data_IF_304987919998
#
_entry.id   IF_304987919998
#
_cell.length_a   1.000
_cell.length_b   1.000
_cell.length_c   1.000
_cell.angle_alpha   90.00
_cell.angle_beta   90.00
_cell.angle_gamma   90.00
#
_symmetry.space_group_name_H-M   'P 1'
#
loop_
_entity.id
_entity.type
_entity.pdbx_description
1 polymer ?
#
# COMPACT_ATOMS: atom_id res chain seq x y z
N UNK A 1 -2.85 -19.05 14.59
CA UNK A 1 -1.18 -18.49 13.83
C UNK A 1 -1.93 -19.09 12.94
N UNK A 2 -1.52 -18.77 11.95
CA UNK A 2 -1.32 -18.65 10.36
C UNK A 2 -0.46 -19.54 9.82
N UNK A 3 -0.75 -20.46 8.98
CA UNK A 3 0.49 -21.49 8.38
C UNK A 3 1.65 -20.29 7.63
N UNK A 4 2.43 -20.64 8.23
CA UNK A 4 4.12 -20.33 7.39
C UNK A 4 3.65 -19.86 5.24
N UNK A 5 3.88 -19.19 5.16
CA UNK A 5 4.35 -18.66 3.59
C UNK A 5 5.41 -18.21 3.09
N UNK A 6 6.01 -18.37 2.03
CA UNK A 6 6.77 -17.62 1.78
C UNK A 6 6.22 -15.67 1.16
N UNK A 7 7.33 -14.98 1.40
CA UNK A 7 7.20 -13.80 1.35
C UNK A 7 7.55 -13.65 0.48
N UNK A 8 6.63 -11.98 -0.44
CA UNK A 8 6.68 -12.31 -1.56
C UNK A 8 8.01 -10.91 -1.84
N UNK A 9 8.47 -10.95 -2.93
CA UNK A 9 9.71 -10.37 -3.44
C UNK A 9 9.43 -8.80 -2.81
N UNK A 10 10.85 -8.16 -2.68
CA UNK A 10 10.72 -6.94 -1.78
C UNK A 10 10.55 -5.86 -3.02
N UNK A 11 11.51 -6.07 -4.49
CA UNK A 11 10.89 -5.41 -5.56
C UNK A 11 9.20 -4.72 -5.74
N UNK A 12 8.88 -6.12 -6.33
CA UNK A 12 7.84 -6.17 -6.68
C UNK A 12 6.46 -5.41 -5.82
N UNK A 13 6.94 -5.82 -4.07
CA UNK A 13 5.97 -4.91 -3.25
C UNK A 13 6.52 -3.75 -2.81
N UNK A 14 7.19 -3.70 -3.00
CA UNK A 14 7.57 -1.74 -3.29
C UNK A 14 7.11 -1.08 -4.32
N UNK A 15 7.31 -1.63 -5.68
CA UNK A 15 6.37 -0.84 -6.68
C UNK A 15 4.96 -1.01 -6.28
N UNK A 16 4.40 -2.21 -6.33
CA UNK A 16 2.57 -2.44 -5.73
C UNK A 16 2.34 -1.36 -4.43
N UNK A 17 2.94 -1.18 -3.61
CA UNK A 17 2.93 -0.30 -3.04
C UNK A 17 2.70 1.44 -3.34
N UNK A 18 3.51 1.46 -3.99
CA UNK A 18 3.48 3.07 -4.63
C UNK A 18 2.68 3.23 -5.68
N UNK A 19 2.08 2.47 -6.55
CA UNK A 19 1.44 2.41 -7.28
C UNK A 19 -0.04 2.57 -6.54
N UNK A 20 -0.21 1.36 -5.44
CA UNK A 20 -1.66 1.94 -4.69
C UNK A 20 -1.81 2.78 -4.11
N UNK A 21 -0.70 3.90 -3.55
CA UNK A 21 -0.96 4.96 -3.35
C UNK A 21 -1.28 6.02 -4.10
N UNK A 22 -0.49 6.44 -5.09
CA UNK A 22 -0.45 6.44 -6.15
C UNK A 22 -2.06 6.55 -6.77
N UNK A 23 -2.73 5.70 -7.09
CA UNK A 23 -3.92 5.33 -7.43
C UNK A 23 -4.96 5.58 -6.47
N UNK A 24 -4.98 5.74 -5.27
CA UNK A 24 -5.34 5.92 -4.02
C UNK A 24 -5.82 7.61 -3.10
N UNK A 25 -4.85 8.01 -3.73
CA UNK A 25 -4.35 9.84 -3.86
C UNK A 25 -4.17 9.59 -2.37
N UNK A 26 -3.15 8.79 -1.72
CA UNK A 26 -2.01 8.70 -0.98
C UNK A 26 -1.19 9.47 -0.96
N UNK A 27 -0.95 10.81 -0.23
CA UNK A 27 0.53 11.36 -0.70
C UNK A 27 1.47 10.94 0.25
N UNK A 28 2.58 10.05 0.54
CA UNK A 28 3.67 9.69 0.74
C UNK A 28 4.71 10.82 1.48
N UNK A 29 4.86 11.46 0.43
CA UNK A 29 6.06 12.62 0.76
C UNK A 29 5.06 13.56 1.58
N UNK A 30 4.42 13.63 1.93
CA UNK A 30 3.62 14.76 2.88
C UNK A 30 3.38 14.11 3.93
N UNK A 31 3.11 12.79 4.02
CA UNK A 31 3.29 11.97 5.19
C UNK A 31 4.33 11.92 5.88
N UNK A 32 5.57 11.90 5.22
CA UNK A 32 7.12 11.96 5.54
C UNK A 32 7.75 13.39 6.32
N UNK A 33 7.33 14.79 5.80
CA UNK A 33 7.15 15.88 5.83
C UNK A 33 6.45 16.53 6.80
N UNK A 34 4.99 15.69 7.05
CA UNK A 34 4.37 15.65 8.42
C UNK A 34 4.79 14.68 9.47
N UNK A 35 5.66 13.82 9.74
CA UNK A 35 6.25 12.74 10.26
C UNK A 35 4.82 11.58 10.80
N UNK A 36 4.19 11.59 9.96
CA UNK A 36 3.23 10.42 9.98
C UNK A 36 3.93 9.72 9.13
N UNK A 37 4.43 9.66 8.80
CA UNK A 37 5.41 8.08 7.70
C UNK A 37 6.90 8.73 7.99
N UNK A 38 7.66 8.05 8.60
CA UNK A 38 8.78 7.83 8.47
C UNK A 38 9.60 6.48 7.56
N UNK A 39 11.11 6.34 8.30
CA UNK A 39 11.93 5.66 7.63
C UNK A 39 11.48 4.01 7.87
N UNK A 40 11.51 3.80 9.10
CA UNK A 40 10.55 2.70 9.75
C UNK A 40 9.49 2.29 9.50
N UNK A 41 8.83 3.02 9.15
CA UNK A 41 6.75 3.26 8.93
C UNK A 41 7.23 2.73 7.46
N UNK A 42 7.42 3.45 6.78
CA UNK A 42 8.05 2.85 5.43
C UNK A 42 8.46 1.46 4.79
N UNK A 43 9.65 1.23 6.09
CA UNK A 43 10.18 -0.33 5.51
C UNK A 43 8.74 -1.35 6.45
N UNK A 44 8.68 -1.39 7.34
CA UNK A 44 6.86 -2.07 7.99
C UNK A 44 5.90 -2.04 7.26
N UNK A 45 5.43 -0.54 6.38
CA UNK A 45 4.66 -1.12 4.95
C UNK A 45 5.34 -1.96 3.87
N UNK A 46 6.28 -1.69 3.43
CA UNK A 46 7.08 -3.00 2.49
C UNK A 46 6.67 -3.98 3.03
N UNK A 47 7.54 -4.78 4.20
CA UNK A 47 7.61 -5.93 4.94
C UNK A 47 6.13 -6.62 5.02
N UNK A 48 4.87 -5.77 5.61
CA UNK A 48 3.86 -5.95 5.54
C UNK A 48 3.35 -6.18 4.33
N UNK A 49 2.88 -5.42 3.46
CA UNK A 49 2.99 -6.23 2.08
C UNK A 49 3.27 -7.30 1.34
N UNK A 50 5.06 -7.26 1.66
CA UNK A 50 5.42 -8.88 1.40
C UNK A 50 4.73 -9.78 1.53
N UNK A 51 4.31 -9.61 3.09
CA UNK A 51 3.48 -10.97 4.08
C UNK A 51 2.10 -10.94 3.32
N UNK A 52 1.33 -9.91 2.68
CA UNK A 52 0.19 -10.32 2.12
C UNK A 52 -0.33 -11.79 1.63
N UNK A 53 -1.61 -11.81 1.82
CA UNK A 53 -2.13 -12.85 0.94
C UNK A 53 -2.96 -12.60 -0.34
N UNK A 54 -3.21 -11.06 -0.46
CA UNK A 54 -3.84 -10.64 -1.53
C UNK A 54 -3.40 -9.61 -2.50
N UNK A 55 -1.90 -10.42 -3.12
CA UNK A 55 -1.31 -9.82 -4.13
C UNK A 55 -1.89 -9.98 -5.60
N UNK A 56 -2.03 -11.19 -5.53
CA UNK A 56 -3.25 -11.18 -7.05
C UNK A 56 -4.44 -10.07 -7.01
N UNK A 57 -4.94 -10.09 -6.01
CA UNK A 57 -6.02 -9.29 -6.06
C UNK A 57 -6.03 -7.55 -5.77
N UNK A 58 -4.22 -7.15 -5.47
CA UNK A 58 -3.62 -5.97 -5.31
C UNK A 58 -3.87 -5.45 -6.76
N UNK A 59 -2.99 -6.88 -7.62
CA UNK A 59 -2.49 -6.18 -8.99
C UNK A 59 -3.76 -6.56 -10.00
N UNK A 60 -4.17 -7.28 -9.89
CA UNK A 60 -6.23 -6.82 -10.79
C UNK A 60 -6.69 -5.70 -10.26
N UNK A 61 -6.52 -5.19 -8.94
CA UNK A 61 -7.10 -3.68 -8.62
C UNK A 61 -6.58 -2.77 -9.14
N UNK A 62 -4.77 -2.78 -9.34
CA UNK A 62 -4.28 -1.70 -10.07
C UNK A 62 -4.37 -1.34 -11.42
N UNK A 63 -4.52 -2.18 -12.14
CA UNK A 63 -4.83 -2.79 -13.66
C UNK A 63 -6.14 -2.25 -13.90
N UNK A 64 -7.28 -2.45 -13.31
CA UNK A 64 -8.64 -1.80 -13.93
C UNK A 64 -8.53 -0.24 -13.80
N UNK A 65 -8.48 0.03 -14.82
CA UNK A 65 -9.13 1.87 -15.20
C UNK A 65 -9.74 2.00 -14.13
N UNK A 66 -9.96 3.79 -13.71
CA UNK A 66 -11.14 4.35 -13.03
C UNK A 66 -10.75 6.07 -13.44
N UNK A 67 -11.94 6.47 -13.70
CA UNK A 67 -11.68 7.95 -13.67
C UNK A 67 -11.61 8.47 -12.43
N UNK A 68 -10.42 8.92 -11.57
CA UNK A 68 -10.17 9.84 -10.91
C UNK A 68 -9.17 8.90 -9.49
N UNK A 69 -9.14 9.25 -8.34
CA UNK A 69 -8.80 8.64 -7.16
C UNK A 69 -9.89 7.16 -6.71
N UNK A 70 -8.97 6.21 -6.61
CA UNK A 70 -9.43 4.81 -6.14
C UNK A 70 -9.61 4.63 -4.85
N UNK A 71 -10.85 4.41 -3.97
CA UNK A 71 -11.04 4.10 -2.55
C UNK A 71 -9.92 2.65 -2.51
N UNK A 72 -9.00 3.27 -1.03
CA UNK A 72 -8.40 2.01 -0.98
C UNK A 72 -9.04 0.84 -0.34
N UNK A 73 -8.61 -0.34 -1.31
CA UNK A 73 -9.32 -1.93 -1.07
C UNK A 73 -9.00 -2.15 0.51
N UNK A 74 -10.38 -2.78 1.45
CA UNK A 74 -10.38 -3.17 2.74
C UNK A 74 -9.48 -4.36 2.43
N UNK A 75 -8.93 -4.96 1.69
CA UNK A 75 -7.95 -6.47 1.97
C UNK A 75 -6.53 -5.74 1.79
N UNK A 76 -5.82 -5.16 1.28
CA UNK A 76 -4.91 -4.42 1.36
C UNK A 76 -4.08 -4.77 2.25
N UNK A 77 -3.28 -5.25 3.14
CA UNK A 77 -2.61 -5.30 4.16
C UNK A 77 -2.12 -3.50 4.84
N UNK A 78 -1.91 -2.79 3.81
CA UNK A 78 -1.83 -1.40 4.26
C UNK A 78 -3.14 -0.74 4.26
N UNK A 79 -4.08 -1.07 4.18
CA UNK A 79 -5.45 -0.55 4.26
C UNK A 79 -5.18 1.17 5.11
N UNK A 80 -5.13 0.98 6.07
CA UNK A 80 -5.54 1.70 7.64
C UNK A 80 -4.15 2.92 7.08
N UNK A 81 -2.79 2.03 7.23
CA UNK A 81 -1.78 3.39 6.39
C UNK A 81 -2.30 4.22 5.59
N UNK A 82 -2.89 3.82 4.87
CA UNK A 82 -3.04 4.08 3.27
C UNK A 82 -3.90 5.41 3.48
N UNK A 83 -5.14 4.76 4.31
CA UNK A 83 -6.27 6.06 4.85
C UNK A 83 -6.15 6.82 5.42
N UNK A 84 -5.30 6.86 6.41
CA UNK A 84 -4.25 7.85 7.33
C UNK A 84 -3.74 8.81 6.08
N UNK A 85 -2.99 8.54 5.34
CA UNK A 85 -2.09 9.22 4.27
C UNK A 85 -2.72 10.07 3.29
N UNK A 86 -4.27 9.57 2.92
CA UNK A 86 -4.95 10.56 1.39
C UNK A 86 -5.23 11.59 1.36
N UNK A 87 -4.52 12.40 0.81
CA UNK A 87 -4.86 13.64 0.25
C UNK A 87 -6.25 14.11 0.56
N UNK A 88 -6.30 15.44 1.24
CA UNK A 88 -7.59 16.20 1.64
C UNK A 88 -7.75 16.13 0.46
N UNK A 89 -9.48 16.46 -0.15
CA UNK A 89 -10.14 16.32 -0.98
C UNK A 89 -10.07 17.78 -1.28
#
# INVERSE_FOLDING_TARGET
>A
MSRPHPMGDTRTHLMLFRTMAAQTGADTLRAFEEGTLDADGWVDAVERCRDCRWVEGCQRFLARPAEGRKAVPQDCANADLLREIVLPG
#
